data_IF_013744858143
#
_entry.id   IF_013744858143
#
_cell.length_a   1.000
_cell.length_b   1.000
_cell.length_c   1.000
_cell.angle_alpha   90.00
_cell.angle_beta   90.00
_cell.angle_gamma   90.00
#
_symmetry.space_group_name_H-M   'P 1'
#
loop_
_entity.id
_entity.type
_entity.pdbx_description
1 polymer ?
#
# COMPACT_ATOMS: atom_id res chain seq x y z
N UNK A 1 10.51 13.74 -10.57
CA UNK A 1 9.95 13.37 -9.34
C UNK A 1 8.97 12.79 -8.89
N UNK A 2 8.48 11.80 -9.29
CA UNK A 2 7.74 10.38 -9.05
C UNK A 2 8.48 9.93 -8.11
N UNK A 3 9.59 9.59 -8.31
CA UNK A 3 10.52 8.63 -6.45
C UNK A 3 10.20 9.39 -5.91
N UNK A 4 10.13 10.44 -5.05
CA UNK A 4 10.36 11.33 -4.01
C UNK A 4 8.25 10.88 -3.62
N UNK A 5 7.71 10.95 -4.62
CA UNK A 5 6.65 10.89 -3.68
C UNK A 5 6.07 9.29 -3.58
N UNK A 6 6.29 8.36 -4.49
CA UNK A 6 6.44 6.55 -4.45
C UNK A 6 6.86 6.46 -2.84
N UNK A 7 8.20 7.08 -2.28
CA UNK A 7 8.72 6.87 -1.12
C UNK A 7 8.44 7.10 0.04
N UNK A 8 7.39 8.63 -0.36
CA UNK A 8 6.33 8.78 0.94
C UNK A 8 5.05 8.02 0.99
N UNK A 9 4.70 7.70 -0.28
CA UNK A 9 3.34 6.50 -0.44
C UNK A 9 3.63 5.32 0.49
N UNK A 10 5.22 4.86 0.45
CA UNK A 10 5.63 3.58 1.28
C UNK A 10 5.98 3.59 2.45
N UNK A 11 6.71 4.84 2.89
CA UNK A 11 5.95 5.13 4.01
C UNK A 11 5.27 5.41 5.19
N UNK A 12 4.18 6.09 3.77
CA UNK A 12 2.70 5.93 4.49
C UNK A 12 2.24 4.29 4.82
N UNK A 13 2.67 3.64 3.73
CA UNK A 13 1.30 2.21 4.13
C UNK A 13 2.40 1.49 5.14
N UNK A 14 3.94 1.40 5.30
CA UNK A 14 4.69 0.81 6.20
C UNK A 14 3.87 1.27 7.82
N UNK A 15 3.77 2.88 7.94
CA UNK A 15 3.72 2.85 9.30
C UNK A 15 2.13 2.29 9.49
N UNK A 16 0.98 2.81 8.84
CA UNK A 16 0.03 2.29 9.00
C UNK A 16 -0.46 0.63 9.31
N UNK A 17 0.33 -0.11 8.46
CA UNK A 17 0.77 -1.62 8.50
C UNK A 17 0.96 -2.04 9.92
N UNK A 18 2.12 -0.98 10.39
CA UNK A 18 2.82 -1.32 11.48
C UNK A 18 1.86 -0.79 13.04
N UNK A 19 1.27 0.18 12.78
CA UNK A 19 0.30 0.58 13.48
C UNK A 19 -0.95 -0.69 13.76
N UNK A 20 -1.79 -0.75 12.44
CA UNK A 20 -2.30 -1.98 12.64
C UNK A 20 -2.22 -3.33 13.44
N UNK A 21 -0.59 -3.76 12.76
CA UNK A 21 -0.61 -4.71 14.06
C UNK A 21 -0.09 -4.97 15.39
N UNK A 22 0.18 -3.13 15.66
CA UNK A 22 0.03 -3.03 16.92
C UNK A 22 -1.42 -2.86 17.84
N UNK A 23 -2.03 -2.54 16.74
CA UNK A 23 -3.34 -2.48 17.20
C UNK A 23 -4.18 -4.08 17.76
N UNK A 24 -3.86 -4.94 16.31
CA UNK A 24 -3.99 -6.32 16.90
C UNK A 24 -3.45 -6.61 18.07
N UNK A 25 -1.95 -6.42 18.43
CA UNK A 25 -1.77 -7.04 19.28
C UNK A 25 -1.87 -6.53 20.33
N UNK A 26 -2.76 -5.38 21.12
CA UNK A 26 -3.09 -4.90 21.77
C UNK A 26 -4.64 -5.12 21.89
N UNK A 27 -5.28 -5.83 21.00
CA UNK A 27 -6.40 -6.04 21.20
C UNK A 27 -7.62 -5.54 21.03
N UNK A 28 -7.30 -4.58 19.86
CA UNK A 28 -7.92 -2.73 19.87
C UNK A 28 -9.96 -3.92 19.38
N UNK A 29 -10.82 -2.76 19.20
CA UNK A 29 -12.08 -3.09 18.57
C UNK A 29 -11.79 -3.42 17.60
N UNK A 30 -12.53 -3.76 16.72
CA UNK A 30 -12.98 -4.75 15.51
C UNK A 30 -13.26 -3.55 14.59
N UNK A 31 -14.07 -2.51 14.96
CA UNK A 31 -14.44 -1.24 14.21
C UNK A 31 -13.13 -0.74 13.96
N UNK A 32 -11.93 -0.28 15.05
CA UNK A 32 -10.62 0.11 15.19
C UNK A 32 -9.78 -0.97 13.95
N UNK A 33 -9.90 -1.71 14.20
CA UNK A 33 -8.95 -2.66 13.25
C UNK A 33 -9.45 -2.26 11.88
N UNK A 34 -10.74 -2.42 11.50
CA UNK A 34 -11.47 -2.54 9.99
C UNK A 34 -11.31 -1.01 9.67
N UNK A 35 -11.27 0.12 10.28
CA UNK A 35 -10.70 1.49 9.64
C UNK A 35 -9.27 1.32 9.02
N UNK A 36 -8.19 0.92 9.93
CA UNK A 36 -7.11 0.61 9.85
C UNK A 36 -7.23 -0.07 8.38
N UNK A 37 -7.57 -1.65 8.86
CA UNK A 37 -7.84 -2.58 7.03
C UNK A 37 -8.15 -1.84 6.15
N UNK A 38 -8.76 -0.37 6.06
CA UNK A 38 -9.99 0.29 5.06
C UNK A 38 -8.09 1.12 4.51
N UNK A 39 -7.85 1.86 5.75
CA UNK A 39 -6.21 2.64 5.27
C UNK A 39 -5.10 2.37 4.25
N UNK A 40 -5.16 1.24 4.97
CA UNK A 40 -3.87 0.04 4.26
C UNK A 40 -4.14 -0.20 3.09
N UNK A 41 -5.47 -0.98 2.84
CA UNK A 41 -5.91 -1.08 1.05
C UNK A 41 -6.09 0.20 0.19
N UNK A 42 -6.47 1.34 0.88
CA UNK A 42 -6.18 2.26 0.09
C UNK A 42 -4.82 2.67 -0.62
N UNK A 43 -4.18 2.55 0.67
CA UNK A 43 -2.54 2.81 0.07
C UNK A 43 -1.92 1.88 -0.65
N UNK A 44 -2.03 0.96 -0.35
CA UNK A 44 -1.92 -0.61 -1.54
C UNK A 44 -2.33 -0.28 -2.62
N UNK A 45 -3.68 0.20 -2.93
CA UNK A 45 -4.19 0.46 -4.06
C UNK A 45 -3.39 1.47 -5.02
N UNK A 46 -2.99 2.97 -3.87
CA UNK A 46 -2.27 3.96 -4.17
C UNK A 46 -1.04 3.77 -4.74
N UNK A 47 -0.18 3.06 -4.17
CA UNK A 47 1.11 2.57 -4.73
C UNK A 47 0.95 1.74 -6.23
N UNK A 48 -0.16 0.68 -6.27
CA UNK A 48 0.16 0.04 -7.31
C UNK A 48 -0.92 1.16 -8.66
N UNK A 49 -1.73 2.01 -8.43
CA UNK A 49 -1.79 2.91 -9.71
C UNK A 49 -0.41 3.69 -9.76
N UNK A 50 0.17 4.20 -8.71
CA UNK A 50 1.23 4.72 -8.92
C UNK A 50 2.83 4.35 -9.79
N UNK A 51 2.12 2.79 -9.74
CA UNK A 51 3.34 1.95 -10.52
C UNK A 51 3.20 2.05 -11.70
N UNK A 52 1.78 2.44 -12.26
CA UNK A 52 1.49 2.33 -13.80
C UNK A 52 1.41 3.43 -14.67
N UNK A 53 2.04 4.61 -14.23
CA UNK A 53 2.04 6.21 -14.47
C UNK A 53 3.71 6.27 -14.78
N UNK A 54 4.72 5.80 -13.70
CA UNK A 54 5.75 5.51 -13.98
C UNK A 54 7.22 4.49 -14.84
N UNK A 55 6.08 3.87 -15.45
CA UNK A 55 7.06 2.59 -16.84
C UNK A 55 6.12 2.38 -17.67
N UNK A 56 6.38 2.93 -18.78
CA UNK A 56 5.88 2.62 -19.80
C UNK A 56 6.94 0.84 -20.09
N UNK A 57 7.54 0.89 -19.83
CA UNK A 57 8.78 -0.58 -20.12
C UNK A 57 8.09 -1.71 -19.33
N UNK A 58 6.80 -1.70 -18.45
CA UNK A 58 6.05 -2.52 -17.82
C UNK A 58 5.79 -3.53 -18.96
N UNK A 59 7.08 -4.71 -18.90
CA UNK A 59 7.53 -5.58 -20.22
C UNK A 59 6.58 -6.91 -20.30
N UNK A 60 5.57 -6.55 -21.45
CA UNK A 60 4.53 -7.92 -21.79
C UNK A 60 5.58 -9.00 -21.55
N UNK A 61 5.26 -9.53 -20.54
CA UNK A 61 5.52 -11.22 -20.06
C UNK A 61 4.29 -11.70 -20.31
N UNK A 62 3.33 -11.47 -21.39
CA UNK A 62 2.15 -12.21 -22.01
C UNK A 62 2.53 -13.48 -23.32
N UNK A 63 2.67 -14.59 -22.61
CA UNK A 63 2.63 -15.55 -23.68
C UNK A 63 3.50 -16.77 -23.95
N UNK A 64 3.60 -17.29 -23.32
CA UNK A 64 4.92 -18.47 -23.99
C UNK A 64 3.55 -19.43 -24.45
N UNK A 65 3.32 -19.90 -25.84
CA UNK A 65 2.27 -20.90 -25.69
C UNK A 65 2.78 -20.76 -27.81
#
# INVERSE_FOLDING_TARGET
MENRERHQLERQYVQQTRKYLQSLREGAPSSELEMQKERILELSQLMDKGVRYGDPSGHRLRGHR
#
